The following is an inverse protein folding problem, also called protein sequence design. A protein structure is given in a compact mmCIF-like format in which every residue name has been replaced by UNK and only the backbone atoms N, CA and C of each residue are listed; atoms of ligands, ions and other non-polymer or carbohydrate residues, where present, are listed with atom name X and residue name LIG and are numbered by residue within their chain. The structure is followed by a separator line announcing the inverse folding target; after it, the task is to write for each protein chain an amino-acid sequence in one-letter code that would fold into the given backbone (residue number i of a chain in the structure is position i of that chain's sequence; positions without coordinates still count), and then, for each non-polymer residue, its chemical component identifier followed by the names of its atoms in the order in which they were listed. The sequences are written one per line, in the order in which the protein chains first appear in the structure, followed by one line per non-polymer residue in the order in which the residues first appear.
data_IF_889909535052
#
_entry.id   IF_889909535052
#
_cell.length_a   1.000
_cell.length_b   1.000
_cell.length_c   1.000
_cell.angle_alpha   90.00
_cell.angle_beta   90.00
_cell.angle_gamma   90.00
#
_symmetry.space_group_name_H-M   'P 1'
#
loop_
_entity.id
_entity.type
_entity.pdbx_description
1 polymer ?
#
# COMPACT_ATOMS: atom_id res chain seq x y z
N UNK A 1 13.22 7.76 -2.21
CA UNK A 1 12.60 8.38 -0.91
C UNK A 1 12.61 9.94 0.01
N UNK A 2 13.93 9.69 -0.12
CA UNK A 2 14.06 11.86 0.36
C UNK A 2 13.42 12.42 -0.92
N UNK A 3 13.41 12.03 -2.57
CA UNK A 3 12.93 13.08 -3.26
C UNK A 3 11.21 13.12 -3.39
N UNK A 4 10.56 12.51 -2.92
CA UNK A 4 9.22 12.86 -2.45
C UNK A 4 8.85 13.74 -1.32
N UNK A 5 10.06 13.96 -0.59
CA UNK A 5 9.53 15.01 0.33
C UNK A 5 9.79 16.43 -0.69
N UNK A 6 10.27 16.78 -1.72
CA UNK A 6 10.60 17.71 -2.70
C UNK A 6 9.09 17.94 -3.44
N UNK A 7 8.05 16.97 -3.63
CA UNK A 7 6.79 16.68 -4.51
C UNK A 7 5.72 17.25 -3.53
N UNK A 8 4.60 18.04 -4.32
CA UNK A 8 3.01 17.78 -3.33
C UNK A 8 3.04 16.52 -3.48
N UNK A 9 2.63 16.07 -2.36
CA UNK A 9 1.92 14.66 -2.17
C UNK A 9 0.56 14.58 -1.57
N UNK A 10 -0.18 13.44 -2.29
CA UNK A 10 -1.31 12.94 -2.12
C UNK A 10 -1.47 11.77 -1.61
N UNK A 11 -1.99 12.12 -0.38
CA UNK A 11 -1.79 10.46 0.79
C UNK A 11 -3.35 10.00 1.21
N UNK A 12 -3.45 9.09 1.38
CA UNK A 12 -4.29 8.68 2.52
C UNK A 12 -4.42 9.47 3.99
N UNK A 13 -5.42 9.56 5.09
CA UNK A 13 -5.71 10.04 6.14
C UNK A 13 -4.76 9.38 6.82
N UNK A 14 -4.49 10.30 8.10
CA UNK A 14 -3.46 9.45 9.06
C UNK A 14 -3.54 8.41 9.93
N UNK A 15 -4.94 8.38 9.90
CA UNK A 15 -5.24 6.62 10.28
C UNK A 15 -5.14 5.57 9.67
N UNK A 16 -4.67 5.25 8.50
CA UNK A 16 -4.43 4.00 7.65
C UNK A 16 -2.74 3.54 7.84
N UNK A 17 -3.08 2.15 7.65
CA UNK A 17 -1.79 1.70 8.07
C UNK A 17 -0.77 2.46 7.06
N UNK A 18 -1.01 2.71 5.94
CA UNK A 18 -0.09 2.74 4.49
C UNK A 18 0.28 4.47 5.27
N UNK A 19 -0.43 5.56 5.12
CA UNK A 19 -0.09 6.70 5.69
C UNK A 19 0.86 6.61 7.02
N UNK A 20 0.58 6.08 8.19
CA UNK A 20 1.48 5.90 9.31
C UNK A 20 2.70 5.23 8.92
N UNK A 21 2.93 4.31 8.14
CA UNK A 21 4.32 3.80 7.22
C UNK A 21 5.02 4.77 6.52
N UNK A 22 4.07 5.49 5.77
CA UNK A 22 5.13 6.55 5.04
C UNK A 22 5.50 7.56 6.11
N UNK A 23 4.78 8.29 7.01
CA UNK A 23 5.09 9.01 8.35
C UNK A 23 5.79 8.48 9.17
N UNK A 24 6.23 7.25 9.59
CA UNK A 24 7.20 6.66 10.80
C UNK A 24 8.55 7.05 9.46
N UNK A 25 8.98 6.77 8.22
CA UNK A 25 9.79 6.30 7.61
C UNK A 25 10.42 8.11 7.12
N UNK A 26 9.24 8.96 6.98
CA UNK A 26 9.90 10.39 6.64
C UNK A 26 10.03 10.97 8.11
N UNK A 27 9.65 10.32 9.29
CA UNK A 27 10.14 10.98 10.30
C UNK A 27 11.75 10.82 10.83
N UNK A 28 12.14 9.24 10.59
CA UNK A 28 13.02 8.11 10.58
C UNK A 28 14.31 8.98 9.94
N UNK A 29 14.36 9.52 8.86
CA UNK A 29 14.91 10.18 7.87
C UNK A 29 15.09 12.07 8.34
N UNK A 30 14.11 12.30 8.81
CA UNK A 30 14.07 14.00 9.40
C UNK A 30 13.38 15.13 8.14
N UNK A 31 12.68 13.75 7.26
CA UNK A 31 11.95 14.71 6.19
C UNK A 31 10.68 15.00 6.44
N UNK A 32 9.82 16.10 6.12
CA UNK A 32 9.17 16.98 6.19
C UNK A 32 8.44 16.71 4.96
N UNK A 33 6.80 15.91 4.69
CA UNK A 33 6.15 15.58 3.76
C UNK A 33 5.52 17.03 3.46
N UNK A 34 5.20 17.08 2.18
CA UNK A 34 4.10 18.35 1.70
C UNK A 34 2.94 17.92 1.20
N UNK A 35 2.15 17.50 2.30
CA UNK A 35 0.71 16.66 2.18
C UNK A 35 -0.35 17.69 1.93
N UNK A 36 -1.17 17.88 0.05
CA UNK A 36 -1.71 18.68 -0.13
C UNK A 36 -2.88 18.43 -0.31
N UNK A 37 -3.02 16.72 -0.27
CA UNK A 37 -4.68 16.41 -0.31
C UNK A 37 -4.74 14.88 0.53
N UNK A 38 -5.77 15.01 1.19
CA UNK A 38 -6.09 13.71 2.10
C UNK A 38 -7.17 12.85 1.56
N UNK A 39 -7.12 11.74 1.08
CA UNK A 39 -8.30 10.78 0.50
C UNK A 39 -8.44 9.36 1.16
N UNK A 40 -9.25 8.94 0.98
CA UNK A 40 -10.07 7.68 1.71
C UNK A 40 -10.03 6.46 0.77
N UNK A 41 -10.13 6.71 -0.90
CA UNK A 41 -10.27 5.56 -1.73
C UNK A 41 -8.73 5.91 -2.32
N UNK A 42 -7.59 4.83 -2.51
CA UNK A 42 -6.91 4.46 -3.74
C UNK A 42 -7.11 5.37 -5.07
N UNK A 43 -8.38 5.02 -5.59
CA UNK A 43 -8.46 5.20 -6.57
C UNK A 43 -8.87 6.71 -6.58
N UNK A 44 -9.27 7.59 -5.75
CA UNK A 44 -9.39 9.40 -6.15
C UNK A 44 -7.94 9.29 -6.06
N UNK A 45 -6.76 8.88 -4.98
CA UNK A 45 -5.51 9.49 -4.85
C UNK A 45 -4.79 9.42 -6.62
N UNK A 46 -5.48 8.03 -7.01
CA UNK A 46 -4.98 7.78 -8.75
C UNK A 46 -4.91 9.38 -9.33
N UNK A 47 -6.43 9.15 -9.29
CA UNK A 47 -7.09 10.22 -10.50
C UNK A 47 -6.22 11.47 -10.06
N UNK A 48 -6.24 12.15 -8.62
CA UNK A 48 -5.38 13.26 -8.54
C UNK A 48 -4.13 13.41 -8.96
N UNK A 49 -3.16 12.39 -9.03
CA UNK A 49 -2.41 12.08 -9.64
C UNK A 49 -2.14 12.26 -11.14
N UNK A 50 -2.97 11.66 -11.56
CA UNK A 50 -3.15 11.37 -12.99
C UNK A 50 -3.52 12.65 -13.70
N UNK A 51 -4.41 14.00 -12.70
CA UNK A 51 -4.53 15.06 -12.87
C UNK A 51 -3.37 16.21 -12.83
N UNK A 52 -2.05 15.49 -12.02
CA UNK A 52 -0.91 16.14 -12.25
C UNK A 52 -0.91 17.16 -10.67
N UNK A 53 -1.77 17.17 -10.07
CA UNK A 53 -1.54 17.83 -8.51
C UNK A 53 -0.92 17.12 -7.58
N UNK A 54 -0.26 16.03 -7.83
CA UNK A 54 1.18 15.90 -6.89
C UNK A 54 1.47 14.22 -7.19
N UNK A 55 2.50 13.77 -6.18
CA UNK A 55 2.52 12.45 -5.97
C UNK A 55 1.71 11.61 -5.12
N UNK A 56 1.42 10.32 -5.35
CA UNK A 56 0.81 9.64 -4.75
C UNK A 56 1.51 8.37 -3.68
N UNK A 57 1.80 8.00 -2.91
CA UNK A 57 2.31 6.32 -2.60
C UNK A 57 1.04 5.51 -1.93
N UNK A 58 1.16 4.47 -3.16
CA UNK A 58 0.26 3.31 -2.81
C UNK A 58 1.06 1.83 -2.69
N UNK A 59 0.10 0.81 -2.01
CA UNK A 59 0.75 -0.59 -2.62
C UNK A 59 0.90 -0.64 -4.17
N UNK A 60 1.74 -1.86 -4.79
CA UNK A 60 1.89 -2.05 -5.66
C UNK A 60 0.60 -2.76 -6.81
N UNK A 61 -0.03 -3.57 -5.61
CA UNK A 61 -1.13 -4.09 -6.17
C UNK A 61 -2.73 -3.03 -6.46
N UNK A 62 -2.36 -2.08 -5.60
CA UNK A 62 -3.42 -0.77 -6.41
C UNK A 62 -2.84 0.00 -7.16
N UNK A 63 -1.83 0.55 -7.74
CA UNK A 63 -1.04 0.33 -8.55
C UNK A 63 -1.52 0.03 -10.04
N UNK A 64 -0.84 -1.59 -9.79
CA UNK A 64 -1.50 -2.62 -10.97
C UNK A 64 -2.61 -2.43 -10.96
N UNK A 65 -3.98 -2.38 -10.59
CA UNK A 65 -5.37 -2.24 -11.02
C UNK A 65 -5.85 -1.16 -11.16
N UNK A 66 -5.10 -0.14 -11.47
CA UNK A 66 -5.32 1.29 -11.60
C UNK A 66 -4.79 1.60 -12.90
N UNK A 67 -6.13 2.05 -13.60
CA UNK A 67 -5.92 2.75 -14.97
C UNK A 67 -5.11 3.44 -14.68
N UNK A 68 -3.46 3.92 -15.15
CA UNK A 68 -2.25 4.84 -14.89
C UNK A 68 -2.60 4.89 -16.62
N UNK A 69 -2.70 5.79 -17.12
CA UNK A 69 -2.37 6.79 -18.59
C UNK A 69 -1.19 7.95 -18.58
N UNK A 70 -1.47 8.75 -17.87
CA UNK A 70 -0.53 9.98 -18.31
C UNK A 70 0.66 10.10 -16.88
N UNK A 71 0.31 9.16 -15.56
CA UNK A 71 1.60 9.43 -14.83
C UNK A 71 2.58 8.19 -14.85
N UNK A 72 3.20 7.83 -14.21
CA UNK A 72 4.53 7.21 -14.16
C UNK A 72 4.20 6.10 -12.69
N UNK A 73 4.67 5.01 -12.58
CA UNK A 73 4.66 4.05 -11.59
C UNK A 73 5.91 3.95 -11.29
N UNK A 74 6.83 4.60 -10.43
CA UNK A 74 7.59 4.62 -9.91
C UNK A 74 7.94 3.51 -8.31
N UNK A 75 9.36 2.63 -8.14
CA UNK A 75 9.30 1.71 -7.35
C UNK A 75 9.84 2.85 -6.63
N UNK A 76 9.43 2.58 -4.68
CA UNK A 76 10.19 3.15 -3.38
C UNK A 76 11.52 1.62 -3.72
N UNK A 77 12.58 2.23 -3.66
CA UNK A 77 13.32 0.88 -3.50
C UNK A 77 14.16 1.33 -1.89
N UNK A 78 14.51 2.40 -1.38
CA UNK A 78 15.34 2.98 -0.14
C UNK A 78 14.28 4.01 0.88
N UNK A 79 13.84 3.41 1.79
CA UNK A 79 13.93 2.40 2.26
C UNK A 79 12.87 1.90 1.38
N UNK A 80 12.93 0.12 1.31
CA UNK A 80 11.90 -0.53 1.07
C UNK A 80 10.93 -0.84 1.78
N UNK A 81 9.69 0.11 1.16
CA UNK A 81 8.08 -0.59 2.00
C UNK A 81 7.70 -1.74 1.96
N UNK A 82 7.43 -2.14 3.30
CA UNK A 82 6.69 -3.51 2.96
C UNK A 82 5.37 -3.39 4.27
N UNK A 83 3.90 -4.23 3.72
CA UNK A 83 3.46 -4.54 4.43
C UNK A 83 2.95 -6.15 4.74
N UNK A 84 2.72 -6.29 6.23
CA UNK A 84 2.36 -7.70 6.51
C UNK A 84 1.43 -7.86 6.91
N UNK A 85 0.35 -8.86 6.16
CA UNK A 85 -1.15 -9.42 5.75
C UNK A 85 -0.95 -10.47 6.99
N UNK A 86 -2.22 -10.47 7.93
CA UNK A 86 -2.27 -11.96 8.46
C UNK A 86 -3.63 -12.00 8.35
N UNK A 87 -4.15 -13.48 8.41
CA UNK A 87 -5.05 -14.64 8.45
C UNK A 87 -5.43 -14.53 10.08
N UNK A 88 -6.42 -14.01 10.43
CA UNK A 88 -6.90 -14.26 11.88
C UNK A 88 -8.02 -15.27 11.94
N UNK A 89 -8.44 -16.31 12.77
CA UNK A 89 -9.61 -16.93 13.04
C UNK A 89 -9.40 -16.91 14.69
N UNK A 90 -11.07 -17.32 15.14
CA UNK A 90 -11.10 -17.33 16.61
C UNK A 90 -10.30 -18.72 16.83
N UNK A 91 -9.77 -19.03 18.25
CA UNK A 91 -9.22 -20.30 18.40
C UNK A 91 -9.79 -21.79 18.27
N UNK A 92 -11.28 -20.99 19.59
CA UNK A 92 -11.93 -22.56 19.87
C UNK A 92 -13.65 -22.10 19.15
N UNK A 93 -13.41 -21.69 17.60
CA UNK A 93 -14.35 -21.38 17.47
C UNK A 93 -14.48 -21.82 15.91
N UNK A 94 -15.32 -23.74 15.50
CA UNK A 94 -15.20 -23.82 14.05
C UNK A 94 -15.74 -22.96 12.89
N UNK A 95 -15.16 -22.67 11.69
CA UNK A 95 -15.62 -22.34 10.79
C UNK A 95 -16.77 -23.19 9.95
N UNK A 96 -17.58 -22.26 9.42
CA UNK A 96 -18.32 -22.94 8.40
C UNK A 96 -17.78 -23.61 7.35
N UNK A 97 -18.01 -24.30 6.57
CA UNK A 97 -17.46 -25.21 5.43
C UNK A 97 -17.25 -23.85 4.52
N UNK A 98 -17.97 -22.92 4.21
CA UNK A 98 -17.07 -22.29 2.81
C UNK A 98 -16.46 -21.18 3.41
N UNK A 99 -16.61 -20.93 4.88
CA UNK A 99 -15.46 -20.10 5.58
C UNK A 99 -14.08 -21.11 5.36
N UNK A 100 -14.24 -22.33 6.06
CA UNK A 100 -12.72 -23.11 5.94
C UNK A 100 -12.46 -22.86 4.22
N UNK A 101 -12.87 -23.39 3.73
CA UNK A 101 -12.53 -23.71 1.87
C UNK A 101 -11.74 -21.97 1.46
N UNK A 102 -12.44 -21.17 2.01
CA UNK A 102 -11.96 -19.35 1.67
C UNK A 102 -10.54 -19.09 2.83
N UNK A 103 -10.05 -19.72 3.72
CA UNK A 103 -9.32 -20.13 4.79
C UNK A 103 -7.87 -20.66 4.12
N UNK A 104 -8.79 -21.81 3.42
CA UNK A 104 -7.48 -23.31 3.24
C UNK A 104 -7.11 -22.46 1.80
N UNK A 105 -7.70 -22.07 0.75
CA UNK A 105 -7.38 -21.36 -0.80
C UNK A 105 -6.90 -20.20 0.06
N UNK A 106 -6.74 -19.30 0.70
CA UNK A 106 -6.15 -17.85 1.33
C UNK A 106 -4.46 -18.35 1.66
N UNK A 107 -4.62 -19.54 2.22
CA UNK A 107 -2.95 -19.88 2.87
C UNK A 107 -1.87 -21.01 1.51
N UNK A 108 -3.15 -21.38 1.13
CA UNK A 108 -2.33 -21.90 -0.20
C UNK A 108 -2.23 -21.20 -1.61
N UNK A 109 -2.73 -20.00 -2.15
CA UNK A 109 -2.01 -18.93 -2.60
C UNK A 109 -1.14 -18.13 -1.94
N UNK A 110 -1.02 -17.90 -0.73
CA UNK A 110 -0.05 -17.04 0.03
C UNK A 110 1.33 -18.08 0.31
N UNK A 111 0.86 -18.96 0.18
CA UNK A 111 2.16 -20.24 0.14
C UNK A 111 3.46 -19.94 -1.10
N UNK A 112 1.89 -20.21 -2.11
CA UNK A 112 2.50 -20.27 -3.30
C UNK A 112 3.62 -18.82 -3.95
N UNK A 113 3.01 -17.87 -3.43
CA UNK A 113 3.93 -16.75 -3.28
C UNK A 113 5.44 -16.24 -2.73
N UNK A 114 5.11 -17.05 -1.84
CA UNK A 114 6.72 -16.73 -0.72
C UNK A 114 7.87 -17.98 -1.89
N UNK A 115 7.45 -18.41 -2.32
CA UNK A 115 8.17 -19.53 -3.35
C UNK A 115 8.79 -18.73 -4.25
N UNK A 116 8.50 -17.80 -4.95
CA UNK A 116 8.61 -17.11 -6.68
C UNK A 116 9.44 -16.06 -6.19
N UNK A 117 10.28 -15.45 -5.18
CA UNK A 117 10.57 -14.29 -4.82
C UNK A 117 12.06 -14.75 -4.82
N UNK A 118 13.38 -14.28 -6.15
CA UNK A 118 14.55 -14.70 -6.00
C UNK A 118 15.19 -13.98 -4.57
N UNK A 119 16.10 -14.13 -3.71
CA UNK A 119 16.58 -13.64 -2.66
C UNK A 119 17.87 -12.91 -2.91
#
# INVERSE_FOLDING_TARGET
FAELATLPLIQFYPNTVLARLVSNVAAAQNLQLDIQFLCIQGQTLVSLAEAGLGASILTESVADLSAIQHSQKLLITEPRLHRNFALIRLRNQPLSPAAQRLFDLILEEGLGQRNNKPQ
#
